data_IF_514792819632
#
_entry.id   IF_514792819632
#
_cell.length_a   1.000
_cell.length_b   1.000
_cell.length_c   1.000
_cell.angle_alpha   90.00
_cell.angle_beta   90.00
_cell.angle_gamma   90.00
#
_symmetry.space_group_name_H-M   'P 1'
#
loop_
_entity.id
_entity.type
_entity.pdbx_description
1 polymer ?
#
# COMPACT_ATOMS: atom_id res chain seq x y z
N UNK A 1 -30.34 18.29 19.59
CA UNK A 1 -29.18 17.38 20.01
C UNK A 1 -30.02 16.43 18.77
N UNK A 2 -29.13 16.03 17.77
CA UNK A 2 -29.94 14.53 16.75
C UNK A 2 -29.41 13.12 17.97
N UNK A 3 -30.16 12.49 18.08
CA UNK A 3 -29.90 11.07 18.64
C UNK A 3 -29.32 10.32 17.48
N UNK A 4 -27.74 9.78 17.97
CA UNK A 4 -27.35 9.03 17.49
C UNK A 4 -27.88 7.34 17.27
N UNK A 5 -27.85 6.40 15.96
CA UNK A 5 -28.30 5.71 15.63
C UNK A 5 -27.66 4.59 16.42
N UNK A 6 -27.87 3.75 17.19
CA UNK A 6 -27.18 2.65 18.39
C UNK A 6 -26.54 1.79 17.03
N UNK A 7 -25.16 1.47 17.29
CA UNK A 7 -24.51 0.70 16.70
C UNK A 7 -23.29 0.51 16.19
N UNK A 8 -22.68 2.39 15.76
CA UNK A 8 -21.98 1.98 14.78
C UNK A 8 -20.76 2.80 15.55
N UNK A 9 -19.69 2.27 15.93
CA UNK A 9 -18.79 2.77 15.65
C UNK A 9 -17.91 3.68 14.65
N UNK A 10 -17.58 4.65 14.83
CA UNK A 10 -16.90 5.72 14.13
C UNK A 10 -14.90 5.18 13.77
N UNK A 11 -14.45 5.43 12.40
CA UNK A 11 -13.72 5.22 12.67
C UNK A 11 -12.51 6.10 13.49
N UNK A 12 -12.54 6.91 14.51
CA UNK A 12 -11.76 7.22 15.25
C UNK A 12 -12.13 6.65 17.04
N UNK A 13 -13.05 5.94 17.01
CA UNK A 13 -13.40 5.08 18.27
C UNK A 13 -12.79 3.78 18.06
N UNK A 14 -12.82 3.45 16.73
CA UNK A 14 -12.52 1.99 16.34
C UNK A 14 -10.84 2.18 16.66
N UNK A 15 -9.65 3.23 16.27
CA UNK A 15 -8.72 3.02 16.78
C UNK A 15 -8.27 2.95 17.54
N UNK A 16 -8.83 4.18 19.22
CA UNK A 16 -9.03 4.13 19.94
C UNK A 16 -9.16 2.95 20.60
N UNK A 17 -9.72 1.86 20.42
CA UNK A 17 -10.29 0.72 20.87
C UNK A 17 -9.23 -0.51 21.15
N UNK A 18 -8.33 -0.28 19.31
CA UNK A 18 -7.26 -1.18 19.29
C UNK A 18 -5.83 -0.80 20.58
N UNK A 19 -5.98 0.38 20.43
CA UNK A 19 -4.55 1.50 21.33
C UNK A 19 -4.75 0.81 22.49
N UNK A 20 -5.89 0.78 23.23
CA UNK A 20 -6.55 0.59 24.86
C UNK A 20 -6.47 -0.93 25.16
N UNK A 21 -6.39 -1.77 24.29
CA UNK A 21 -6.51 -3.27 24.80
C UNK A 21 -7.19 -3.93 26.16
N UNK A 22 -7.74 -3.63 27.03
CA UNK A 22 -8.26 -3.45 28.13
C UNK A 22 -9.43 -3.13 28.47
N UNK A 23 -9.59 -1.83 26.90
CA UNK A 23 -10.49 -1.02 27.30
C UNK A 23 -11.65 -1.22 26.66
N UNK A 24 -11.35 -2.33 26.03
CA UNK A 24 -12.41 -2.67 24.51
C UNK A 24 -13.33 -2.85 25.81
N UNK A 25 -13.60 -4.19 26.35
CA UNK A 25 -14.44 -4.91 27.27
C UNK A 25 -15.18 -3.72 28.04
N UNK A 26 -14.97 -2.40 28.46
CA UNK A 26 -16.05 -1.57 29.37
C UNK A 26 -16.89 -1.17 28.19
N UNK A 27 -16.56 -0.54 27.28
CA UNK A 27 -17.50 0.15 26.39
C UNK A 27 -18.32 -0.85 25.57
N UNK A 28 -17.92 -2.35 25.16
CA UNK A 28 -18.82 -3.05 25.34
C UNK A 28 -20.61 -3.48 26.41
N UNK A 29 -20.35 -3.17 27.26
CA UNK A 29 -21.06 -3.02 28.06
C UNK A 29 -21.74 -2.00 28.79
N UNK A 30 -21.01 -0.86 28.39
CA UNK A 30 -22.00 0.39 28.57
C UNK A 30 -22.78 0.61 27.26
N UNK A 31 -22.66 0.14 26.29
CA UNK A 31 -23.41 0.51 25.19
C UNK A 31 -24.00 -0.53 24.34
N UNK A 32 -24.44 -2.14 25.09
CA UNK A 32 -25.18 -3.09 24.99
C UNK A 32 -24.83 -3.68 23.71
N UNK A 33 -23.50 -3.36 23.10
CA UNK A 33 -23.54 -4.16 22.03
C UNK A 33 -21.94 -5.59 21.84
N UNK A 34 -23.11 -6.72 21.84
CA UNK A 34 -21.83 -8.13 21.85
C UNK A 34 -20.75 -7.38 21.32
N UNK A 35 -20.13 -8.60 22.33
CA UNK A 35 -18.32 -8.49 22.33
C UNK A 35 -18.04 -9.53 21.07
N UNK A 36 -19.02 -10.46 19.83
CA UNK A 36 -18.85 -11.33 19.39
C UNK A 36 -19.09 -9.95 17.88
N UNK A 37 -19.94 -8.69 18.09
CA UNK A 37 -19.86 -8.25 16.94
C UNK A 37 -18.74 -7.18 16.80
N UNK A 38 -18.27 -6.68 17.92
CA UNK A 38 -17.33 -5.61 18.28
C UNK A 38 -16.11 -6.25 17.50
N UNK A 39 -16.02 -7.87 17.99
CA UNK A 39 -14.67 -8.72 17.37
C UNK A 39 -14.70 -8.65 16.06
N UNK A 40 -15.98 -9.03 15.20
CA UNK A 40 -16.06 -8.83 13.90
C UNK A 40 -15.53 -7.86 13.30
N UNK A 41 -16.33 -6.76 13.80
CA UNK A 41 -15.94 -5.41 13.54
C UNK A 41 -14.37 -5.03 12.80
N UNK A 42 -13.51 -5.51 14.21
CA UNK A 42 -11.88 -5.20 13.98
C UNK A 42 -11.45 -5.89 13.10
N UNK A 43 -12.10 -7.50 13.02
CA UNK A 43 -11.44 -8.02 12.52
C UNK A 43 -11.82 -8.43 10.84
N UNK A 44 -13.29 -7.68 10.36
CA UNK A 44 -13.55 -7.12 9.39
C UNK A 44 -12.33 -5.49 8.86
N UNK A 45 -12.15 -4.32 10.00
CA UNK A 45 -11.61 -3.58 9.60
C UNK A 45 -9.69 -3.81 10.05
N UNK A 46 -9.21 -4.71 10.48
CA UNK A 46 -8.08 -5.57 10.13
C UNK A 46 -7.66 -5.51 8.75
N UNK A 47 -8.77 -6.89 8.47
CA UNK A 47 -8.83 -6.93 6.72
C UNK A 47 -8.59 -5.83 5.75
N UNK A 48 -9.22 -5.26 6.06
CA UNK A 48 -9.77 -3.70 5.00
C UNK A 48 -8.72 -2.56 5.12
N UNK A 49 -8.63 -2.86 6.48
CA UNK A 49 -7.73 -1.38 6.55
C UNK A 49 -6.51 -1.60 8.31
N UNK A 50 -6.82 -2.80 8.60
CA UNK A 50 -5.05 -3.09 9.03
C UNK A 50 -4.16 -2.13 8.70
N UNK A 51 -3.00 -1.87 10.03
CA UNK A 51 -1.62 -0.83 9.54
C UNK A 51 -0.48 -1.73 8.18
N UNK A 52 -0.70 -1.00 7.29
CA UNK A 52 -0.15 -1.43 6.27
C UNK A 52 1.22 -2.43 6.87
N UNK A 53 1.56 -3.51 7.02
CA UNK A 53 2.82 -4.07 6.88
C UNK A 53 3.89 -3.32 6.37
N UNK A 54 5.16 -3.06 7.10
CA UNK A 54 6.30 -2.00 6.32
C UNK A 54 6.87 -3.65 5.58
N UNK A 55 6.04 -3.83 4.79
CA UNK A 55 7.16 -5.65 4.04
C UNK A 55 7.97 -4.70 3.46
N UNK A 56 9.34 -5.66 3.78
CA UNK A 56 10.65 -5.72 3.07
C UNK A 56 9.82 -6.91 1.50
N UNK A 57 10.09 -6.10 0.07
CA UNK A 57 10.33 -7.17 -0.67
C UNK A 57 11.24 -7.75 -1.18
N UNK A 58 11.12 -9.19 -1.02
CA UNK A 58 12.19 -9.97 -1.27
C UNK A 58 12.03 -11.15 -2.32
N UNK A 59 11.90 -11.46 -3.62
CA UNK A 59 11.81 -11.93 -4.67
C UNK A 59 13.10 -12.93 -4.50
N UNK A 60 12.52 -14.12 -5.07
CA UNK A 60 13.62 -15.47 -5.78
C UNK A 60 14.13 -14.74 -7.32
N UNK A 61 15.09 -14.96 -7.08
CA UNK A 61 15.98 -14.78 -8.88
C UNK A 61 15.07 -14.91 -9.87
N UNK A 62 14.31 -15.91 -10.31
CA UNK A 62 13.48 -16.40 -11.71
C UNK A 62 12.14 -15.35 -11.61
N UNK A 63 11.69 -15.10 -10.10
CA UNK A 63 10.12 -14.15 -10.05
C UNK A 63 10.93 -12.54 -10.49
N UNK A 64 12.04 -11.78 -9.71
CA UNK A 64 13.13 -11.27 -9.93
C UNK A 64 13.17 -11.08 -11.89
N UNK A 65 13.72 -11.55 -12.45
CA UNK A 65 14.13 -11.58 -13.47
C UNK A 65 12.70 -11.63 -14.49
N UNK A 66 11.98 -12.49 -14.08
CA UNK A 66 10.56 -12.68 -14.88
C UNK A 66 9.57 -10.84 -14.73
N UNK A 67 9.45 -10.75 -13.27
CA UNK A 67 9.27 -9.23 -13.07
C UNK A 67 9.73 -8.26 -13.69
N UNK A 68 11.10 -8.29 -13.97
CA UNK A 68 12.36 -6.97 -14.24
C UNK A 68 11.76 -7.22 -16.14
N UNK A 69 11.32 -7.96 -16.50
CA UNK A 69 10.98 -8.45 -17.88
C UNK A 69 9.58 -7.45 -18.19
N UNK A 70 8.30 -7.66 -17.72
CA UNK A 70 7.43 -7.65 -17.32
C UNK A 70 7.52 -5.87 -17.45
N UNK A 71 8.12 -5.46 -15.95
CA UNK A 71 8.19 -3.74 -15.84
C UNK A 71 8.70 -3.37 -16.96
N UNK A 72 9.81 -4.09 -17.68
CA UNK A 72 10.68 -2.96 -18.73
C UNK A 72 9.78 -3.18 -20.01
N UNK A 73 8.62 -3.86 -20.27
CA UNK A 73 7.71 -3.86 -21.43
C UNK A 73 6.29 -2.63 -20.95
N UNK A 74 5.75 -3.13 -19.26
CA UNK A 74 4.39 -2.42 -19.32
C UNK A 74 5.06 -1.33 -18.02
N UNK A 75 5.98 -1.47 -17.10
CA UNK A 75 6.32 -0.83 -16.10
C UNK A 75 6.81 0.69 -16.26
N UNK A 76 6.36 1.27 -15.05
CA UNK A 76 6.64 2.59 -14.99
C UNK A 76 7.42 3.22 -14.31
N UNK A 77 8.41 3.62 -14.29
CA UNK A 77 9.47 4.48 -13.24
C UNK A 77 9.46 5.60 -12.98
N UNK A 78 9.30 6.58 -12.13
CA UNK A 78 9.67 7.56 -12.09
C UNK A 78 9.89 8.46 -10.12
N UNK A 79 10.44 9.71 -10.47
CA UNK A 79 10.21 10.69 -9.27
C UNK A 79 9.71 11.92 -9.23
N UNK A 80 8.52 11.54 -8.41
CA UNK A 80 7.36 12.41 -8.31
C UNK A 80 7.66 13.44 -7.13
N UNK A 81 7.12 14.98 -7.60
CA UNK A 81 6.94 15.70 -6.54
C UNK A 81 5.63 15.66 -5.36
N UNK A 82 6.00 15.71 -3.75
CA UNK A 82 5.00 15.05 -2.85
C UNK A 82 4.42 16.20 -2.30
N UNK A 83 3.37 16.85 -2.23
CA UNK A 83 3.07 17.55 -1.20
C UNK A 83 3.83 17.82 0.06
N UNK A 84 4.28 18.76 0.78
CA UNK A 84 5.52 19.20 1.89
C UNK A 84 6.62 17.96 1.97
N UNK A 85 6.83 17.52 0.48
CA UNK A 85 8.15 17.35 0.88
C UNK A 85 9.42 18.18 -0.01
N UNK A 86 10.64 18.08 0.56
CA UNK A 86 11.23 19.05 -0.13
C UNK A 86 12.07 18.16 -1.22
N UNK A 87 11.94 16.58 -1.30
CA UNK A 87 12.58 16.13 -2.28
C UNK A 87 11.51 15.05 -3.17
N UNK A 88 11.59 14.63 -4.16
CA UNK A 88 10.85 13.94 -5.36
C UNK A 88 11.10 12.51 -4.57
N UNK A 89 9.96 12.10 -4.38
CA UNK A 89 9.10 10.97 -4.29
C UNK A 89 9.50 9.60 -4.79
N UNK A 90 10.24 8.89 -5.06
CA UNK A 90 10.25 7.16 -5.91
C UNK A 90 9.03 6.54 -5.82
N UNK A 91 8.19 6.09 -7.48
CA UNK A 91 7.16 5.65 -7.50
C UNK A 91 7.89 4.50 -8.57
N UNK A 92 6.87 3.58 -8.47
CA UNK A 92 6.84 2.67 -9.34
C UNK A 92 5.25 2.23 -9.82
N UNK A 93 5.03 1.92 -10.95
CA UNK A 93 3.32 1.34 -11.49
C UNK A 93 3.75 0.31 -12.41
N UNK A 94 3.34 -0.93 -12.25
CA UNK A 94 2.24 -1.71 -13.40
C UNK A 94 0.83 -1.56 -13.47
N UNK A 95 1.08 -0.97 -14.75
CA UNK A 95 -0.74 -1.08 -15.04
C UNK A 95 -1.19 -1.99 -16.60
N UNK A 96 -2.36 -2.40 -16.64
CA UNK A 96 -2.44 -2.98 -17.52
C UNK A 96 -3.72 -4.13 -17.00
N UNK A 97 -4.70 -4.33 -18.61
CA UNK A 97 -5.75 -4.85 -18.75
C UNK A 97 -6.43 -6.18 -18.23
N UNK A 98 -4.56 -7.25 -18.16
CA UNK A 98 -4.97 -8.07 -17.31
C UNK A 98 -4.97 -8.11 -15.86
N UNK A 99 -5.78 -8.57 -15.61
CA UNK A 99 -5.94 -8.89 -13.78
C UNK A 99 -5.01 -9.59 -13.32
N UNK A 100 -5.06 -11.06 -13.97
CA UNK A 100 -4.49 -12.15 -12.93
C UNK A 100 -2.76 -11.70 -13.21
N UNK A 101 -2.35 -11.09 -14.74
CA UNK A 101 -0.80 -10.55 -14.42
C UNK A 101 -0.33 -9.95 -12.90
N UNK A 102 -1.70 -8.92 -13.04
CA UNK A 102 -1.52 -7.65 -12.01
C UNK A 102 -1.39 -8.29 -10.43
N UNK A 103 -2.32 -9.13 -10.49
CA UNK A 103 -2.48 -9.98 -9.27
C UNK A 103 -1.43 -10.71 -8.61
N UNK A 104 -1.01 -11.23 -9.30
CA UNK A 104 0.00 -12.42 -9.23
C UNK A 104 1.35 -12.05 -8.00
N UNK A 105 1.76 -10.14 -9.33
CA UNK A 105 3.01 -9.64 -9.09
C UNK A 105 2.74 -9.02 -7.88
N UNK A 106 1.65 -8.52 -7.88
CA UNK A 106 0.49 -7.61 -6.41
C UNK A 106 0.90 -9.05 -5.00
N UNK A 107 0.37 -10.30 -5.41
CA UNK A 107 0.35 -11.12 -4.63
C UNK A 107 2.04 -11.16 -3.85
N UNK A 108 2.80 -11.84 -5.13
CA UNK A 108 4.13 -11.85 -4.63
C UNK A 108 4.69 -10.56 -3.63
N UNK A 109 4.76 -9.13 -4.20
CA UNK A 109 5.00 -8.58 -3.30
C UNK A 109 4.27 -7.80 -2.10
N UNK A 110 3.09 -8.66 -1.29
CA UNK A 110 2.19 -8.69 -0.91
C UNK A 110 1.32 -7.41 -0.34
N UNK A 111 0.95 -7.03 -2.25
CA UNK A 111 0.60 -5.46 -2.22
C UNK A 111 -0.80 -6.02 -2.57
N UNK A 112 -1.90 -5.33 -2.12
CA UNK A 112 -3.21 -5.53 -2.83
C UNK A 112 -3.55 -4.49 -4.21
N UNK A 113 -3.56 -5.29 -5.32
CA UNK A 113 -3.48 -4.09 -6.66
C UNK A 113 -4.78 -2.94 -6.49
N UNK A 114 -5.22 -1.74 -7.36
CA UNK A 114 -6.02 -1.29 -7.53
C UNK A 114 -6.34 -1.63 -9.10
N UNK A 115 -8.17 -1.03 -9.12
CA UNK A 115 -8.23 -1.02 -10.29
C UNK A 115 -9.09 0.43 -11.06
N UNK A 116 -9.07 0.37 -12.16
CA UNK A 116 -9.89 2.35 -12.22
C UNK A 116 -10.89 1.29 -13.48
N UNK A 117 -12.05 1.69 -13.18
CA UNK A 117 -13.18 2.01 -14.39
C UNK A 117 -12.65 3.24 -15.63
N UNK A 118 -12.36 2.75 -16.98
CA UNK A 118 -12.20 3.59 -17.72
C UNK A 118 -13.51 4.53 -18.26
N UNK A 119 -13.05 5.72 -18.15
CA UNK A 119 -13.97 6.96 -18.71
C UNK A 119 -14.43 6.21 -20.30
N UNK A 120 -15.80 5.66 -20.56
CA UNK A 120 -16.33 5.24 -21.98
C UNK A 120 -16.71 4.44 -21.50
N UNK A 121 -17.58 4.05 -22.75
CA UNK A 121 -18.53 2.56 -23.13
C UNK A 121 -17.86 1.39 -23.71
N UNK A 122 -16.86 1.88 -24.23
CA UNK A 122 -16.30 0.24 -24.79
C UNK A 122 -14.55 0.16 -24.60
N UNK A 123 -14.00 0.56 -22.90
CA UNK A 123 -12.93 -0.03 -22.53
C UNK A 123 -12.73 -0.49 -21.73
N UNK A 124 -11.96 -1.46 -21.84
CA UNK A 124 -11.46 -2.20 -20.64
C UNK A 124 -10.91 -1.82 -19.49
N UNK A 125 -11.17 -2.57 -18.14
CA UNK A 125 -10.76 -1.81 -16.45
C UNK A 125 -9.53 -2.44 -16.85
N UNK A 126 -8.58 -0.78 -16.40
CA UNK A 126 -7.19 -1.36 -16.41
C UNK A 126 -7.24 -1.75 -14.63
N UNK A 127 -6.20 -2.66 -14.12
CA UNK A 127 -6.01 -3.10 -13.04
C UNK A 127 -4.19 -2.80 -13.00
N UNK A 128 -4.28 -2.18 -11.73
CA UNK A 128 -2.66 -1.54 -11.42
C UNK A 128 -2.66 -1.32 -10.17
N UNK A 129 -0.94 -1.90 -9.99
CA UNK A 129 0.25 -1.71 -9.05
C UNK A 129 0.69 -0.54 -8.71
N UNK A 130 0.69 0.11 -7.80
CA UNK A 130 1.48 1.16 -7.56
C UNK A 130 2.24 0.95 -6.12
N UNK A 131 3.48 1.15 -6.19
CA UNK A 131 4.57 1.44 -5.07
C UNK A 131 5.22 2.98 -4.94
N UNK A 132 5.49 2.95 -3.99
CA UNK A 132 5.91 4.69 -3.27
C UNK A 132 6.97 4.55 -2.59
N UNK A 133 8.02 5.62 -2.23
CA UNK A 133 8.77 5.54 -1.07
C UNK A 133 10.15 4.43 -1.41
N UNK A 134 9.45 4.15 0.32
CA UNK A 134 10.71 3.11 0.67
C UNK A 134 10.56 1.59 0.52
N UNK A 135 8.96 1.38 -0.33
CA UNK A 135 8.61 0.01 -0.93
C UNK A 135 8.88 -0.05 -2.13
N UNK A 136 9.18 1.00 -3.19
CA UNK A 136 9.54 1.57 -4.68
C UNK A 136 10.80 1.02 -4.64
N UNK A 137 11.81 1.71 -3.70
CA UNK A 137 13.25 1.87 -3.59
C UNK A 137 13.60 0.06 -3.33
N UNK A 138 12.77 -0.51 -2.48
CA UNK A 138 13.01 -1.95 -2.04
C UNK A 138 12.46 -3.09 -3.68
N UNK A 139 11.86 -2.56 -3.96
CA UNK A 139 11.71 -3.44 -5.08
C UNK A 139 12.47 -3.26 -6.27
N UNK A 140 12.42 -2.07 -6.74
CA UNK A 140 13.62 -1.37 -7.41
C UNK A 140 15.11 -2.23 -7.12
N UNK A 141 15.28 -2.45 -6.06
CA UNK A 141 16.48 -3.03 -6.14
C UNK A 141 16.38 -4.91 -6.22
N UNK A 142 15.35 -5.53 -5.96
CA UNK A 142 14.98 -7.13 -6.48
C UNK A 142 15.39 -7.11 -8.02
N UNK A 143 14.68 -5.30 -8.54
CA UNK A 143 14.24 -6.45 -10.15
C UNK A 143 16.05 -5.40 -10.80
N UNK A 144 16.69 -4.66 -10.33
CA UNK A 144 17.90 -3.80 -11.38
C UNK A 144 18.63 -4.83 -11.31
N UNK A 145 19.57 -5.35 -11.18
CA UNK A 145 20.34 -6.91 -11.85
C UNK A 145 19.72 -7.23 -13.41
N UNK A 146 18.42 -7.66 -12.90
CA UNK A 146 17.93 -8.04 -14.13
C UNK A 146 17.20 -7.28 -15.55
N UNK A 147 17.05 -6.02 -15.30
CA UNK A 147 16.27 -4.88 -16.30
C UNK A 147 17.22 -4.73 -17.60
N UNK A 148 16.70 -4.99 -18.67
CA UNK A 148 17.82 -4.46 -19.90
C UNK A 148 17.60 -2.97 -20.50
N UNK A 149 16.13 -2.58 -20.21
CA UNK A 149 15.81 -1.29 -20.69
C UNK A 149 16.60 -0.15 -20.36
N UNK A 150 17.96 0.32 -20.90
CA UNK A 150 18.85 1.17 -20.01
C UNK A 150 17.59 2.76 -19.96
N UNK A 151 16.86 3.35 -20.38
CA UNK A 151 16.05 4.40 -20.35
C UNK A 151 15.42 4.06 -18.95
N UNK A 152 15.05 2.93 -18.53
CA UNK A 152 14.48 2.67 -17.51
C UNK A 152 15.50 2.71 -16.35
N UNK A 153 16.61 1.61 -16.66
CA UNK A 153 17.55 1.29 -15.42
C UNK A 153 18.08 2.94 -14.97
N UNK A 154 18.12 3.98 -15.42
CA UNK A 154 19.13 5.45 -14.97
C UNK A 154 17.62 6.07 -14.05
N UNK A 155 16.60 5.92 -14.57
CA UNK A 155 15.72 6.55 -13.45
C UNK A 155 15.55 5.14 -12.10
N UNK A 156 15.90 4.46 -12.13
CA UNK A 156 15.99 3.02 -11.10
C UNK A 156 17.60 3.16 -10.47
N UNK A 157 18.44 4.03 -10.92
CA UNK A 157 20.11 4.41 -10.32
C UNK A 157 19.32 5.68 -9.52
N UNK A 158 18.46 6.66 -10.10
CA UNK A 158 18.19 7.78 -9.04
C UNK A 158 17.36 7.39 -7.98
N UNK A 159 16.55 6.20 -8.36
CA UNK A 159 15.84 5.86 -7.00
C UNK A 159 16.32 5.17 -6.05
N UNK A 160 17.32 4.24 -6.27
CA UNK A 160 18.33 3.56 -5.58
C UNK A 160 18.91 4.40 -4.74
N UNK A 161 19.53 5.32 -5.36
CA UNK A 161 20.09 6.82 -4.44
C UNK A 161 19.31 7.79 -3.59
N UNK A 162 18.08 7.72 -3.52
CA UNK A 162 17.03 7.99 -2.75
C UNK A 162 16.98 7.74 -1.60
N UNK A 163 17.24 8.61 -0.34
CA UNK A 163 17.72 8.28 0.95
C UNK A 163 15.95 9.11 1.56
N UNK A 164 15.27 8.50 2.48
CA UNK A 164 14.19 9.44 2.36
C UNK A 164 15.00 10.22 4.09
N UNK A 165 14.58 11.38 3.44
CA UNK A 165 14.59 12.48 4.43
C UNK A 165 13.22 12.82 5.57
N UNK A 166 12.61 12.11 5.15
CA UNK A 166 11.54 11.64 6.85
C UNK A 166 11.78 12.47 7.97
N UNK A 167 12.04 13.67 8.66
CA UNK A 167 11.99 13.92 9.82
C UNK A 167 11.01 13.01 10.45
N UNK A 168 11.16 12.15 11.32
CA UNK A 168 10.91 11.49 12.42
C UNK A 168 9.87 12.69 13.18
N UNK A 169 8.10 12.97 12.70
CA UNK A 169 7.37 13.52 13.10
C UNK A 169 7.04 13.40 14.79
N UNK A 170 7.89 12.13 15.19
CA UNK A 170 7.62 11.87 16.64
C UNK A 170 8.33 11.93 17.65
N UNK A 171 9.70 12.33 17.39
CA UNK A 171 10.71 12.42 18.04
C UNK A 171 10.49 13.58 19.43
N UNK A 172 9.49 14.44 19.43
CA UNK A 172 9.26 15.44 20.14
C UNK A 172 8.17 15.86 21.04
N UNK A 173 7.58 14.41 21.96
CA UNK A 173 7.36 14.56 22.50
C UNK A 173 7.69 13.32 23.90
N UNK A 174 8.74 13.67 24.40
CA UNK A 174 9.53 13.01 25.74
C UNK A 174 9.68 13.60 26.27
#
# INVERSE_FOLDING_TARGET
MRKRAKGILTVREMVALRECGSEVTRIAEVDGTDRITIHHHLRKWDKEYGPRKKTNVVLSNLDAAYVAGLMDGDGCYGMYDRPGMKQKSPQIQLAMTDKDVVTWVANLIQRKPTWRQPIGKNRKPVYALQLSATTAVNFAREVFPYMRLKRKRDIVKKMLRWRSRVPQANASRL
#
